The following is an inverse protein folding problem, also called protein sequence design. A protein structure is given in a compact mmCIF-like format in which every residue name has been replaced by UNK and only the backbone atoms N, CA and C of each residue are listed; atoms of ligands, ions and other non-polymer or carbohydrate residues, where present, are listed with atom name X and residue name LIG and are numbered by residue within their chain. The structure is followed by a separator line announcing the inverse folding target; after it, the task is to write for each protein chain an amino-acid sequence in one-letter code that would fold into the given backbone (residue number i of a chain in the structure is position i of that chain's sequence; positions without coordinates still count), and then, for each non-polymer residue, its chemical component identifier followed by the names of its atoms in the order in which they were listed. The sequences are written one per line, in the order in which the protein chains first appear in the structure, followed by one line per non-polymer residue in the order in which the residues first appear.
data_IF_923180749899
#
_entry.id   IF_923180749899
#
_cell.length_a   1.000
_cell.length_b   1.000
_cell.length_c   1.000
_cell.angle_alpha   90.00
_cell.angle_beta   90.00
_cell.angle_gamma   90.00
#
_symmetry.space_group_name_H-M   'P 1'
#
loop_
_entity.id
_entity.type
_entity.pdbx_description
1 polymer ?
#
# COMPACT_ATOMS: atom_id res chain seq x y z
N UNK A 1 -22.13 -4.01 -13.61
CA UNK A 1 -21.15 -4.43 -12.14
C UNK A 1 -19.88 -5.59 -12.84
N UNK A 2 -19.03 -5.44 -13.79
CA UNK A 2 -18.17 -6.99 -13.64
C UNK A 2 -17.08 -7.05 -13.06
N UNK A 3 -16.68 -6.14 -12.43
CA UNK A 3 -15.10 -6.46 -11.69
C UNK A 3 -14.95 -5.84 -10.23
N UNK A 4 -16.00 -5.96 -10.05
CA UNK A 4 -16.17 -6.19 -8.09
C UNK A 4 -15.84 -7.76 -7.75
N UNK A 5 -15.25 -8.02 -6.93
CA UNK A 5 -15.53 -9.27 -6.22
C UNK A 5 -14.84 -10.23 -7.41
N UNK A 6 -13.90 -9.82 -8.97
CA UNK A 6 -13.06 -10.84 -9.78
C UNK A 6 -12.15 -10.66 -9.68
N UNK A 7 -10.91 -11.56 -10.28
CA UNK A 7 -9.74 -11.49 -10.23
C UNK A 7 -9.20 -10.22 -10.60
N UNK A 8 -7.98 -9.39 -10.50
CA UNK A 8 -7.15 -8.69 -10.31
C UNK A 8 -7.06 -9.23 -12.02
N UNK A 9 -7.00 -8.10 -13.07
CA UNK A 9 -6.84 -7.75 -14.50
C UNK A 9 -5.91 -7.26 -14.67
N UNK A 10 -4.51 -7.46 -15.55
CA UNK A 10 -3.33 -6.22 -15.90
C UNK A 10 -3.81 -5.21 -16.27
N UNK A 11 -2.95 -3.84 -15.75
CA UNK A 11 -3.38 -3.07 -15.50
C UNK A 11 -3.06 -1.87 -17.00
N UNK A 12 -4.57 -1.42 -17.29
CA UNK A 12 -4.40 -0.66 -18.68
C UNK A 12 -2.94 -0.03 -19.02
N UNK A 13 -2.90 -0.31 -20.30
CA UNK A 13 -1.45 0.28 -21.25
C UNK A 13 -1.65 2.03 -21.16
N UNK A 14 -0.73 2.60 -20.55
CA UNK A 14 -1.12 3.98 -20.53
C UNK A 14 0.20 4.33 -21.18
N UNK A 15 -0.89 5.34 -22.22
CA UNK A 15 0.09 5.90 -23.60
C UNK A 15 0.95 7.18 -23.09
N UNK A 16 0.92 7.81 -22.08
CA UNK A 16 0.99 9.45 -21.52
C UNK A 16 1.42 8.90 -20.03
N UNK A 17 2.49 10.31 -20.04
CA UNK A 17 3.16 10.51 -18.61
C UNK A 17 1.78 10.50 -17.22
N UNK A 18 2.13 9.28 -16.74
CA UNK A 18 1.91 9.48 -15.33
C UNK A 18 2.23 9.90 -14.05
N UNK A 19 1.70 10.92 -12.83
CA UNK A 19 2.51 11.29 -12.02
C UNK A 19 2.29 10.23 -10.93
N UNK A 20 3.69 10.22 -10.14
CA UNK A 20 3.82 9.09 -9.37
C UNK A 20 4.37 9.44 -7.72
N UNK A 21 4.30 10.97 -7.20
CA UNK A 21 4.99 11.78 -6.56
C UNK A 21 4.02 11.35 -4.99
N UNK A 22 3.20 10.90 -5.03
CA UNK A 22 2.17 10.73 -3.86
C UNK A 22 1.81 9.53 -4.16
N UNK A 23 1.44 8.77 -2.87
CA UNK A 23 0.46 7.53 -2.55
C UNK A 23 -0.79 6.95 -3.30
N UNK A 24 -1.60 6.21 -3.77
CA UNK A 24 -2.07 6.03 -4.53
C UNK A 24 -3.30 6.14 -3.15
N UNK A 25 -4.43 5.51 -3.11
CA UNK A 25 -6.20 5.55 -2.76
C UNK A 25 -5.61 3.93 -1.66
N UNK A 26 -6.16 4.44 -0.89
CA UNK A 26 -6.31 2.99 0.42
C UNK A 26 -7.35 2.09 -0.51
N UNK A 27 -7.25 0.75 -0.37
CA UNK A 27 -8.58 -0.25 -0.39
C UNK A 27 -9.57 0.45 0.92
N UNK A 28 -11.25 -0.20 0.37
CA UNK A 28 -12.00 -0.12 1.32
C UNK A 28 -11.35 -0.57 2.61
N UNK A 29 -11.57 0.01 4.01
CA UNK A 29 -10.65 -0.45 5.02
C UNK A 29 -12.13 -0.93 6.34
N UNK A 30 -12.18 -2.09 7.06
CA UNK A 30 -13.25 -2.40 8.11
C UNK A 30 -13.61 -1.02 8.93
N UNK A 31 -14.35 -0.85 9.73
CA UNK A 31 -14.14 0.45 11.00
C UNK A 31 -13.56 -0.56 12.34
N UNK A 32 -12.52 -0.53 12.18
CA UNK A 32 -11.63 -1.26 13.50
C UNK A 32 -11.15 -0.86 14.51
N UNK A 33 -11.54 -1.19 15.85
CA UNK A 33 -11.68 -0.58 17.34
C UNK A 33 -11.18 -1.75 17.82
N UNK A 34 -10.25 -1.26 18.23
CA UNK A 34 -9.38 -2.09 19.42
C UNK A 34 -9.73 -1.67 20.93
N UNK A 35 -10.62 -2.21 21.96
CA UNK A 35 -10.28 -1.75 22.58
C UNK A 35 -9.65 -2.06 23.53
N UNK A 36 -8.63 -0.68 23.94
CA UNK A 36 -7.18 -0.97 24.59
C UNK A 36 -7.79 -0.23 25.92
N UNK A 37 -7.14 -0.60 27.09
CA UNK A 37 -6.89 0.67 28.46
C UNK A 37 -6.70 2.28 27.77
N UNK A 38 -7.02 2.81 28.50
CA UNK A 38 -6.91 4.61 27.60
C UNK A 38 -5.39 4.63 27.75
N UNK A 39 -4.70 4.07 28.86
CA UNK A 39 -3.05 4.11 29.23
C UNK A 39 -2.15 4.13 28.32
N UNK A 40 -2.59 2.93 27.49
CA UNK A 40 -2.11 2.84 25.67
C UNK A 40 -2.57 3.28 24.66
N UNK A 41 -3.31 4.56 24.69
CA UNK A 41 -3.35 5.26 23.66
C UNK A 41 -2.17 5.79 23.10
N UNK A 42 -1.56 5.23 22.50
CA UNK A 42 -1.27 6.13 21.01
C UNK A 42 -1.78 5.82 20.09
N UNK A 43 -1.70 6.86 19.61
CA UNK A 43 -2.92 7.04 17.99
C UNK A 43 -2.06 6.35 17.16
N UNK A 44 -3.15 4.70 17.22
CA UNK A 44 -2.55 3.56 16.82
C UNK A 44 -2.46 3.93 14.89
N UNK A 45 -1.30 3.73 14.55
CA UNK A 45 -0.79 4.09 13.00
C UNK A 45 -1.34 2.93 12.14
N UNK A 46 -2.22 2.30 12.83
CA UNK A 46 -2.92 1.33 12.08
C UNK A 46 -3.95 1.72 11.11
N UNK A 47 -4.19 3.28 11.14
CA UNK A 47 -5.50 3.43 10.25
C UNK A 47 -5.04 4.40 9.21
N UNK A 48 -5.28 4.27 7.94
CA UNK A 48 -4.51 5.13 6.75
C UNK A 48 -5.40 6.50 7.01
N UNK A 49 -4.21 7.32 6.56
CA UNK A 49 -4.83 8.90 6.54
C UNK A 49 -5.37 8.71 4.94
N UNK A 50 -5.22 8.00 3.67
CA UNK A 50 -5.40 8.11 2.27
C UNK A 50 -6.61 8.13 2.47
N UNK A 51 -6.95 8.59 1.27
CA UNK A 51 -8.89 8.35 0.69
C UNK A 51 -8.78 7.11 0.48
N UNK A 52 -9.93 6.23 1.11
CA UNK A 52 -10.42 4.78 0.88
C UNK A 52 -11.21 4.80 -1.05
N UNK A 53 -10.74 3.93 -1.89
CA UNK A 53 -11.63 3.77 -2.91
C UNK A 53 -11.46 2.12 -3.46
N UNK A 54 -12.72 1.58 -4.40
CA UNK A 54 -12.74 0.69 -4.97
C UNK A 54 -11.24 0.49 -5.86
N UNK A 55 -11.12 1.55 -6.83
CA UNK A 55 -9.75 1.98 -7.37
C UNK A 55 -8.61 1.82 -6.66
N UNK A 56 -8.15 1.17 -5.99
CA UNK A 56 -7.27 1.03 -5.19
C UNK A 56 -6.14 0.56 -5.46
N UNK A 57 -5.63 -0.46 -6.23
CA UNK A 57 -4.97 -1.54 -6.78
C UNK A 57 -3.09 -1.08 -6.68
N UNK A 58 -2.58 0.12 -6.39
CA UNK A 58 -1.39 0.58 -6.78
C UNK A 58 -0.56 -0.16 -6.12
N UNK A 59 0.56 0.48 -6.45
CA UNK A 59 1.95 -0.40 -6.64
C UNK A 59 3.22 0.64 -6.52
N UNK A 60 3.65 1.15 -5.09
CA UNK A 60 4.87 1.83 -4.94
C UNK A 60 5.92 1.53 -4.98
N UNK A 61 7.15 2.15 -5.68
CA UNK A 61 8.81 1.60 -5.90
C UNK A 61 9.33 2.59 -5.20
N UNK A 62 10.45 2.62 -4.53
CA UNK A 62 11.14 3.04 -3.67
C UNK A 62 12.25 2.74 -3.61
N UNK A 63 13.81 3.70 -4.93
CA UNK A 63 14.93 2.99 -4.93
C UNK A 63 15.92 4.18 -4.69
N UNK A 64 17.52 3.68 -4.30
CA UNK A 64 17.92 4.82 -4.55
C UNK A 64 18.43 6.03 -5.74
N UNK A 65 18.66 7.39 -5.33
CA UNK A 65 18.65 7.91 -6.61
C UNK A 65 19.99 7.53 -7.75
N UNK A 66 19.90 7.98 -8.54
CA UNK A 66 20.61 7.33 -10.37
C UNK A 66 20.46 5.97 -10.39
N UNK A 67 19.42 5.35 -9.55
CA UNK A 67 19.44 3.75 -10.14
C UNK A 67 19.36 3.30 -11.73
N UNK A 68 20.47 2.84 -12.35
CA UNK A 68 20.14 2.52 -13.74
C UNK A 68 19.15 1.29 -13.63
N UNK A 69 18.51 1.42 -14.93
CA UNK A 69 17.57 -0.27 -15.60
C UNK A 69 18.24 -1.36 -15.18
N UNK A 70 19.61 -1.70 -15.24
CA UNK A 70 20.86 -2.41 -15.53
C UNK A 70 21.15 -2.39 -14.12
N UNK A 71 20.64 -1.99 -13.04
CA UNK A 71 21.46 -2.03 -11.77
C UNK A 71 21.65 -3.57 -11.17
N UNK A 72 20.93 -4.55 -11.57
CA UNK A 72 20.88 -5.47 -10.75
C UNK A 72 20.24 -5.46 -9.29
N UNK A 73 19.86 -4.67 -8.76
CA UNK A 73 19.89 -4.77 -7.34
C UNK A 73 18.22 -5.12 -6.92
N UNK A 74 18.54 -6.21 -5.64
CA UNK A 74 17.81 -6.92 -4.73
C UNK A 74 16.55 -6.01 -5.04
N UNK A 75 15.41 -6.93 -4.64
CA UNK A 75 14.36 -6.00 -4.55
C UNK A 75 13.82 -6.99 -3.12
N UNK A 76 13.13 -6.30 -2.38
CA UNK A 76 12.00 -6.08 -1.00
C UNK A 76 10.84 -6.11 -1.35
N UNK A 77 9.91 -6.59 -1.44
CA UNK A 77 8.67 -6.75 -1.66
C UNK A 77 7.82 -6.50 -0.28
N UNK A 78 6.62 -5.46 0.14
CA UNK A 78 6.28 -5.39 1.45
C UNK A 78 4.99 -5.70 1.45
N UNK A 79 4.18 -6.39 2.21
CA UNK A 79 3.04 -6.71 2.11
C UNK A 79 2.57 -6.46 3.51
N UNK A 80 1.25 -5.13 3.55
CA UNK A 80 1.60 -4.35 5.32
C UNK A 80 0.81 -5.57 5.40
N UNK A 81 0.05 -5.63 6.79
CA UNK A 81 -0.49 -6.48 7.86
C UNK A 81 -1.91 -5.77 8.31
N UNK A 82 -2.46 -6.52 9.02
CA UNK A 82 -3.78 -5.24 9.31
C UNK A 82 -5.21 -6.69 9.28
N UNK A 83 -4.73 -7.83 9.47
CA UNK A 83 -5.87 -8.97 10.19
C UNK A 83 -6.67 -9.17 8.82
N UNK A 84 -6.86 -8.63 7.43
CA UNK A 84 -7.10 -8.25 6.13
C UNK A 84 -8.49 -7.92 6.30
N UNK A 85 -8.16 -6.94 6.86
CA UNK A 85 -9.56 -5.63 7.42
C UNK A 85 -8.88 -4.01 6.71
N UNK A 86 -7.96 -3.99 7.99
CA UNK A 86 -7.70 -2.75 7.27
C UNK A 86 -5.87 -2.65 7.10
N UNK A 87 -5.37 -1.58 7.18
CA UNK A 87 -4.14 -1.49 6.30
C UNK A 87 -4.07 -0.75 4.99
N UNK A 88 -2.88 -0.31 4.51
CA UNK A 88 -2.38 0.22 3.30
C UNK A 88 -0.65 0.42 3.17
N UNK A 89 -0.48 0.21 1.99
CA UNK A 89 1.24 1.07 1.58
C UNK A 89 2.02 2.29 2.24
N UNK A 90 0.97 3.54 2.50
CA UNK A 90 1.79 4.55 3.36
C UNK A 90 1.63 4.41 4.87
N UNK A 91 1.56 3.16 5.56
CA UNK A 91 1.81 2.78 7.26
C UNK A 91 3.38 2.65 6.96
N UNK A 92 3.78 2.20 6.02
CA UNK A 92 4.88 1.80 5.53
C UNK A 92 6.15 2.11 4.57
N UNK A 93 6.20 3.08 4.35
CA UNK A 93 6.71 4.26 3.15
C UNK A 93 8.48 3.41 2.93
N UNK A 94 8.88 2.75 3.26
CA UNK A 94 10.37 1.90 2.66
C UNK A 94 11.31 3.11 2.58
N UNK A 95 11.37 4.61 3.25
CA UNK A 95 12.55 5.41 2.98
C UNK A 95 13.33 4.91 3.80
N UNK A 96 13.26 4.69 4.97
CA UNK A 96 14.21 3.85 6.33
C UNK A 96 14.84 3.64 5.53
N UNK A 97 14.25 2.41 5.19
CA UNK A 97 15.10 0.66 5.00
C UNK A 97 15.69 0.91 3.20
N UNK A 98 15.23 1.77 2.77
CA UNK A 98 16.39 2.42 1.46
C UNK A 98 16.97 3.48 1.54
N UNK A 99 17.57 4.05 2.68
CA UNK A 99 18.01 5.00 3.42
C UNK A 99 19.42 4.22 3.66
N UNK A 100 18.80 2.80 4.59
CA UNK A 100 19.96 2.49 6.25
C UNK A 100 20.23 1.55 4.72
N UNK A 101 20.00 0.82 3.63
CA UNK A 101 20.49 -0.06 2.69
C UNK A 101 21.98 0.87 1.76
N UNK A 102 21.36 1.56 1.56
CA UNK A 102 22.52 3.01 1.12
C UNK A 102 23.95 3.01 2.03
N UNK A 103 23.63 3.41 3.50
CA UNK A 103 24.60 3.05 4.40
C UNK A 103 25.22 1.93 4.43
N UNK A 104 24.85 0.87 4.27
CA UNK A 104 25.22 -0.13 4.96
C UNK A 104 26.08 -0.45 3.24
N UNK A 105 26.02 -0.33 1.89
CA UNK A 105 26.47 -0.11 0.81
C UNK A 105 26.12 -1.74 0.38
N UNK A 106 25.12 -2.21 0.70
CA UNK A 106 23.95 -3.05 0.22
C UNK A 106 22.54 -2.37 -0.13
N UNK A 107 22.71 -1.60 -1.80
CA UNK A 107 21.10 -0.91 -1.59
C UNK A 107 20.34 -1.85 -2.28
N UNK A 108 18.83 -1.82 -1.86
CA UNK A 108 17.50 -1.91 -2.26
C UNK A 108 16.97 -1.64 -3.18
N UNK A 109 16.14 -2.31 -4.03
CA UNK A 109 14.64 -1.48 -4.44
C UNK A 109 13.29 -1.93 -3.38
N UNK A 110 12.93 -0.94 -2.93
CA UNK A 110 11.54 -1.51 -1.86
C UNK A 110 11.03 -0.67 -2.67
N UNK A 111 9.58 -2.24 -2.67
CA UNK A 111 8.36 -2.36 -3.32
C UNK A 111 7.39 -2.54 -2.80
N UNK A 112 5.90 -2.10 -2.11
CA UNK A 112 5.04 -1.87 -1.81
C UNK A 112 3.63 -2.37 -2.48
N UNK A 113 2.48 -2.83 -2.33
CA UNK A 113 1.42 -3.15 -2.68
C UNK A 113 0.30 -3.14 -1.91
N UNK A 114 -0.85 -2.18 -2.80
CA UNK A 114 -2.48 -2.40 -1.94
C UNK A 114 -2.86 -4.00 -2.43
N UNK A 115 -3.74 -4.25 -1.56
CA UNK A 115 -4.76 -5.57 -1.94
C UNK A 115 -5.66 -4.80 -1.43
N UNK A 116 -6.87 -5.98 -2.28
CA UNK A 116 -8.02 -6.02 -1.73
C UNK A 116 -8.11 -6.67 0.16
N UNK A 117 -8.73 -6.20 1.00
CA UNK A 117 -9.72 -6.66 1.76
C UNK A 117 -10.70 -7.24 1.83
N UNK A 118 -11.24 -7.50 3.13
CA UNK A 118 -12.57 -8.07 2.99
C UNK A 118 -13.21 -6.86 3.68
N UNK A 119 -14.90 -7.15 2.52
CA UNK A 119 -15.66 -6.23 2.07
C UNK A 119 -16.29 -5.83 3.38
N UNK A 120 -16.94 -4.21 3.14
CA UNK A 120 -17.58 -3.54 3.98
C UNK A 120 -19.03 -4.00 4.57
N UNK A 121 -19.56 -4.81 5.27
CA UNK A 121 -20.74 -5.42 5.30
C UNK A 121 -21.74 -4.61 4.99
N UNK A 122 -21.68 -2.73 5.33
CA UNK A 122 -22.41 -1.94 6.00
C UNK A 122 -22.65 -1.15 4.64
N UNK A 123 -22.24 -1.34 3.56
CA UNK A 123 -22.37 -0.41 2.27
C UNK A 123 -22.81 -1.24 0.89
N UNK A 124 -23.63 -2.40 1.14
CA UNK A 124 -24.20 -2.93 -0.29
C UNK A 124 -25.45 -3.03 -0.01
N UNK A 125 -25.71 -1.76 -1.31
CA UNK A 125 -27.82 -1.47 -1.88
C UNK A 125 -27.64 -3.14 -1.85
N UNK A 126 -28.63 -3.21 -1.52
CA UNK A 126 -29.96 -4.34 -1.61
C UNK A 126 -29.89 -5.03 -2.87
N UNK A 127 -29.77 -5.83 -3.32
CA UNK A 127 -29.92 -6.75 -4.71
C UNK A 127 -31.05 -6.26 -5.42
#
# INVERSE_FOLDING_TARGET
MPRRFGLPQPPPTFSNIQSATAFGAACPQQPFQLSLPSDTMTPSKRQSSLKESEDCLFINVLRPTGTRANAGLPILFWIFGGGFEIGDTSLNDGTTLVSRSIQLNEPIIYISANYRLNGKSHDLPPL
#
